data_IF_092450796399
#
_entry.id   IF_092450796399
#
_cell.length_a   1.000
_cell.length_b   1.000
_cell.length_c   1.000
_cell.angle_alpha   90.00
_cell.angle_beta   90.00
_cell.angle_gamma   90.00
#
_symmetry.space_group_name_H-M   'P 1'
#
loop_
_entity.id
_entity.type
_entity.pdbx_description
1 polymer ?
#
# COMPACT_ATOMS: atom_id res chain seq x y z
N UNK A 1 0.81 0.28 10.55
CA UNK A 1 0.08 1.26 10.79
C UNK A 1 0.19 2.66 10.42
N UNK A 2 1.44 3.34 10.95
CA UNK A 2 1.94 4.54 10.68
C UNK A 2 1.96 5.29 9.30
N UNK A 3 2.17 4.60 8.67
CA UNK A 3 2.34 5.02 7.16
C UNK A 3 1.55 5.63 6.36
N UNK A 4 0.15 4.80 6.33
CA UNK A 4 -0.86 5.33 6.09
C UNK A 4 -1.20 6.66 6.99
N UNK A 5 -1.23 6.69 8.05
CA UNK A 5 -1.49 8.01 8.25
C UNK A 5 -0.69 9.49 7.94
N UNK A 6 0.50 8.99 8.10
CA UNK A 6 1.96 9.85 7.59
C UNK A 6 1.14 10.34 6.04
N UNK A 7 0.81 9.29 5.15
CA UNK A 7 0.34 9.29 3.91
C UNK A 7 -0.89 10.06 3.09
N UNK A 8 -1.54 10.07 3.97
CA UNK A 8 -3.16 10.92 4.49
C UNK A 8 -2.11 11.97 4.76
N UNK A 9 -1.70 12.10 5.63
CA UNK A 9 -1.19 13.68 6.50
C UNK A 9 -1.07 14.30 5.71
N UNK A 10 0.12 13.88 4.62
CA UNK A 10 0.72 14.83 3.75
C UNK A 10 0.15 14.62 1.71
N UNK A 11 -0.61 14.35 1.29
CA UNK A 11 -1.18 13.59 0.15
C UNK A 11 -2.81 13.86 0.07
N UNK A 12 -3.26 13.68 1.35
CA UNK A 12 -4.84 13.55 0.93
C UNK A 12 -5.04 11.93 0.88
N UNK A 13 -6.12 11.40 1.04
CA UNK A 13 -6.56 10.24 0.40
C UNK A 13 -6.83 10.23 -1.00
N UNK A 14 -6.51 8.86 -1.57
CA UNK A 14 -7.03 8.83 -3.08
C UNK A 14 -8.20 8.91 -3.24
N UNK A 15 -8.63 9.83 -4.20
CA UNK A 15 -10.05 10.41 -3.99
C UNK A 15 -10.91 8.71 -4.84
N UNK A 16 -10.81 7.53 -5.35
CA UNK A 16 -11.51 6.76 -5.42
C UNK A 16 -11.87 6.19 -4.36
N UNK A 17 -11.23 6.16 -3.31
CA UNK A 17 -11.67 5.49 -1.68
C UNK A 17 -13.12 6.54 -1.01
N UNK A 18 -13.01 7.55 -1.58
CA UNK A 18 -13.75 8.52 -0.86
C UNK A 18 -15.84 7.74 -0.92
N UNK A 19 -15.82 6.83 -1.91
CA UNK A 19 -17.25 6.01 -2.52
C UNK A 19 -16.79 4.61 -1.70
N UNK A 20 -15.50 4.37 -0.91
CA UNK A 20 -15.40 2.58 -0.91
C UNK A 20 -15.20 2.64 0.47
N UNK A 21 -15.56 1.68 1.19
CA UNK A 21 -15.37 1.13 2.75
C UNK A 21 -13.44 0.88 2.25
N UNK A 22 -12.78 1.13 3.02
CA UNK A 22 -11.24 0.03 3.33
C UNK A 22 -10.39 0.93 2.28
N UNK A 23 -9.01 0.84 2.14
CA UNK A 23 -7.93 1.17 1.90
C UNK A 23 -7.44 1.21 0.32
N UNK A 24 -8.22 0.04 -0.42
CA UNK A 24 -8.07 -0.27 -2.12
C UNK A 24 -6.53 -0.99 -2.23
N UNK A 25 -5.95 -1.21 -0.67
CA UNK A 25 -4.91 -1.97 -0.61
C UNK A 25 -4.48 -3.40 0.27
N UNK A 26 -3.93 -3.92 -0.54
CA UNK A 26 -3.54 -5.08 0.09
C UNK A 26 -1.98 -5.12 -0.31
N UNK A 27 -1.58 -6.65 0.84
CA UNK A 27 0.20 -6.94 0.79
C UNK A 27 -0.25 -8.86 0.90
N UNK A 28 0.50 -8.80 0.40
CA UNK A 28 0.56 -10.64 0.19
C UNK A 28 2.06 -10.86 0.70
N UNK A 29 1.82 -11.27 1.73
CA UNK A 29 3.48 -12.11 1.75
C UNK A 29 3.41 -13.62 1.54
N UNK A 30 4.29 -13.98 0.72
CA UNK A 30 4.72 -15.55 0.18
C UNK A 30 6.34 -15.76 0.90
N UNK A 31 6.27 -16.84 1.10
CA UNK A 31 7.95 -17.28 1.95
C UNK A 31 7.58 -18.90 2.00
N UNK A 32 8.96 -19.27 2.06
CA UNK A 32 8.65 -20.50 2.70
C UNK A 32 8.78 -20.91 4.07
N UNK A 33 7.47 -21.43 4.40
CA UNK A 33 7.09 -21.20 6.06
C UNK A 33 6.62 -22.82 6.40
N UNK A 34 7.10 -23.76 4.99
CA UNK A 34 6.55 -25.11 4.80
C UNK A 34 7.42 -25.92 6.06
N UNK A 35 8.17 -25.77 6.61
CA UNK A 35 9.13 -26.68 7.17
C UNK A 35 9.49 -25.95 8.58
N UNK A 36 9.53 -26.56 9.65
CA UNK A 36 9.60 -26.23 10.62
C UNK A 36 11.42 -26.06 11.23
N UNK A 37 12.01 -25.79 10.46
CA UNK A 37 13.14 -25.09 10.52
C UNK A 37 13.52 -24.00 10.10
N UNK A 38 13.15 -22.56 11.04
CA UNK A 38 13.42 -21.38 10.75
C UNK A 38 15.16 -21.19 11.13
N UNK A 39 15.31 -21.37 9.22
CA UNK A 39 16.67 -21.10 8.49
C UNK A 39 16.58 -19.35 9.18
N UNK A 40 17.89 -18.75 8.83
CA UNK A 40 17.91 -17.20 9.14
C UNK A 40 17.93 -16.60 7.71
N UNK A 41 17.77 -17.34 6.15
CA UNK A 41 17.81 -16.76 5.40
C UNK A 41 16.74 -17.13 4.69
N UNK A 42 15.54 -16.66 5.12
CA UNK A 42 13.82 -16.79 4.07
C UNK A 42 14.00 -15.26 3.64
N UNK A 43 14.23 -15.12 2.07
CA UNK A 43 13.70 -14.62 1.36
C UNK A 43 12.25 -14.41 1.66
N UNK A 44 11.44 -13.14 2.37
CA UNK A 44 10.37 -12.55 2.09
C UNK A 44 9.69 -11.97 1.16
N UNK A 45 9.16 -12.77 -0.25
CA UNK A 45 8.92 -12.01 -1.07
C UNK A 45 7.12 -10.82 -0.82
N UNK A 46 6.94 -9.81 -0.74
CA UNK A 46 6.03 -8.93 -0.68
C UNK A 46 5.51 -8.74 -2.12
N UNK A 47 3.80 -9.11 -2.03
CA UNK A 47 3.59 -8.79 -3.43
C UNK A 47 2.44 -7.62 -3.07
N UNK A 48 2.05 -6.51 -3.88
CA UNK A 48 1.16 -5.05 -3.33
C UNK A 48 0.51 -5.30 -4.35
N UNK A 49 -1.00 -5.35 -3.75
CA UNK A 49 -1.83 -5.35 -4.43
C UNK A 49 -2.97 -4.36 -4.28
N UNK A 50 -3.20 -3.00 -5.69
CA UNK A 50 -3.85 -1.64 -5.09
C UNK A 50 -5.56 -1.90 -6.34
N UNK A 51 -6.46 -1.29 -6.13
CA UNK A 51 -7.44 -1.35 -6.98
C UNK A 51 -7.60 0.51 -7.38
N UNK A 52 -6.64 0.61 -7.32
CA UNK A 52 -6.55 2.12 -8.13
C UNK A 52 -6.55 2.47 -9.56
N UNK A 53 -8.20 2.92 -10.01
CA UNK A 53 -8.27 3.81 -11.13
C UNK A 53 -7.11 4.80 -11.50
N UNK A 54 -6.74 4.31 -13.05
CA UNK A 54 -5.89 5.12 -13.64
C UNK A 54 -5.96 6.69 -13.57
N UNK A 55 -7.42 7.40 -13.40
CA UNK A 55 -7.45 8.69 -13.09
C UNK A 55 -7.72 8.92 -11.47
N UNK A 56 -7.52 8.15 -10.40
CA UNK A 56 -7.25 8.38 -9.57
C UNK A 56 -6.60 9.82 -8.75
N UNK A 57 -6.69 10.57 -7.95
CA UNK A 57 -5.52 11.35 -7.44
C UNK A 57 -5.93 11.20 -5.84
N UNK A 58 -4.86 11.99 -5.17
CA UNK A 58 -4.84 12.22 -3.51
C UNK A 58 -5.68 13.50 -3.82
N UNK A 59 -6.41 14.06 -2.89
CA UNK A 59 -6.96 15.19 -2.60
C UNK A 59 -6.83 16.06 -1.11
N UNK A 60 -5.18 15.80 -1.19
CA UNK A 60 -4.96 16.52 0.06
C UNK A 60 -3.73 18.16 -0.42
N UNK A 61 -3.05 18.81 0.20
CA UNK A 61 -2.72 19.90 -0.50
C UNK A 61 -1.47 20.06 -1.29
N UNK A 62 -1.11 18.27 -1.69
CA UNK A 62 -0.27 17.96 -2.83
C UNK A 62 -0.90 16.95 -3.40
N UNK A 63 -1.49 17.22 -4.66
CA UNK A 63 -1.98 16.00 -4.93
C UNK A 63 -1.00 15.21 -5.57
N UNK A 64 -1.12 13.92 -5.55
CA UNK A 64 -0.20 13.22 -6.42
C UNK A 64 -1.29 12.03 -7.14
N UNK A 65 -0.82 11.20 -8.01
CA UNK A 65 -1.50 9.89 -8.76
C UNK A 65 -1.25 9.15 -7.63
N UNK A 66 -3.11 8.52 -7.88
CA UNK A 66 -2.98 7.47 -7.00
C UNK A 66 -2.31 6.28 -6.40
N UNK A 67 -1.87 5.73 -8.35
CA UNK A 67 -0.78 4.53 -8.08
C UNK A 67 0.78 5.32 -6.98
N UNK A 68 0.98 6.17 -7.32
CA UNK A 68 2.03 6.90 -6.75
C UNK A 68 1.55 7.16 -5.52
N UNK A 69 0.60 7.40 -4.72
CA UNK A 69 0.10 7.35 -3.13
C UNK A 69 0.35 5.54 -2.88
N UNK A 70 0.26 4.99 -3.61
CA UNK A 70 0.76 3.30 -2.95
C UNK A 70 2.18 2.69 -3.48
N UNK A 71 2.20 3.51 -4.59
CA UNK A 71 3.88 2.78 -4.45
C UNK A 71 4.93 3.55 -2.93
N UNK A 72 4.86 4.79 -2.98
CA UNK A 72 5.35 5.23 -1.76
C UNK A 72 4.91 4.89 -0.43
N UNK A 73 3.74 4.41 -0.45
CA UNK A 73 2.70 3.44 0.87
C UNK A 73 4.14 2.46 1.20
N UNK A 74 4.09 1.64 -0.42
CA UNK A 74 4.95 0.18 -0.16
C UNK A 74 6.64 -0.11 -0.07
N UNK A 75 6.88 1.42 0.34
CA UNK A 75 8.14 1.66 0.02
C UNK A 75 8.74 2.34 1.41
N UNK A 76 7.48 2.56 2.50
CA UNK A 76 7.72 2.77 3.49
C UNK A 76 7.07 1.63 4.88
#
# INVERSE_FOLDING_TARGET
>A
QQAWVQMVARYGKPNHLNEREGRGFAVVGYGKLGGWELGYSSDLDLIFLHDCPMDAMTDGEREIDGRQFYLRLAQR
#
